data_IF_714886275228
#
_entry.id   IF_714886275228
#
_cell.length_a   1.000
_cell.length_b   1.000
_cell.length_c   1.000
_cell.angle_alpha   90.00
_cell.angle_beta   90.00
_cell.angle_gamma   90.00
#
_symmetry.space_group_name_H-M   'P 1'
#
loop_
_entity.id
_entity.type
_entity.pdbx_description
1 polymer ?
#
# COMPACT_ATOMS: atom_id res chain seq x y z
N UNK A 1 -24.01 -16.70 15.97
CA UNK A 1 -23.37 -15.90 17.28
C UNK A 1 -22.03 -15.25 16.44
N UNK A 2 -21.91 -14.14 16.70
CA UNK A 2 -20.97 -13.10 16.53
C UNK A 2 -19.90 -13.50 17.20
N UNK A 3 -18.72 -14.30 16.90
CA UNK A 3 -17.39 -13.83 17.02
C UNK A 3 -16.94 -12.64 17.22
N UNK A 4 -16.74 -12.26 18.82
CA UNK A 4 -15.97 -10.73 18.90
C UNK A 4 -15.13 -10.38 18.15
N UNK A 5 -14.55 -9.42 17.51
CA UNK A 5 -13.57 -9.15 16.83
C UNK A 5 -12.84 -8.94 17.97
N UNK A 6 -11.81 -9.38 18.30
CA UNK A 6 -9.96 -9.43 19.31
C UNK A 6 -9.11 -8.52 18.48
N UNK A 7 -8.13 -7.79 19.63
CA UNK A 7 -7.36 -7.01 19.41
C UNK A 7 -5.86 -7.31 20.01
N UNK A 8 -6.23 -8.44 20.60
CA UNK A 8 -4.81 -8.86 21.54
C UNK A 8 -4.13 -9.62 21.57
N UNK A 9 -4.25 -9.69 20.33
CA UNK A 9 -2.60 -11.21 19.94
C UNK A 9 -1.56 -11.11 20.45
N UNK A 10 -0.87 -12.26 20.91
CA UNK A 10 0.38 -12.16 21.15
C UNK A 10 0.86 -12.68 20.13
N UNK A 11 2.55 -12.33 20.11
CA UNK A 11 3.32 -13.23 18.85
C UNK A 11 3.06 -14.93 18.73
N UNK A 12 2.66 -15.47 19.94
CA UNK A 12 2.59 -16.88 19.88
C UNK A 12 1.79 -17.27 18.84
N UNK A 13 0.23 -16.71 19.42
CA UNK A 13 -0.51 -17.08 18.69
C UNK A 13 -1.04 -16.50 17.14
N UNK A 14 -0.34 -15.61 16.86
CA UNK A 14 -0.02 -15.19 15.38
C UNK A 14 0.99 -16.21 14.63
N UNK A 15 2.36 -16.62 15.36
CA UNK A 15 3.08 -17.82 14.61
C UNK A 15 2.19 -19.23 14.50
N UNK A 16 1.24 -19.22 15.46
CA UNK A 16 0.26 -20.45 15.10
C UNK A 16 -0.23 -20.14 14.09
N UNK A 17 -0.77 -19.39 13.54
CA UNK A 17 -1.26 -19.18 12.25
C UNK A 17 -0.30 -19.23 11.05
N UNK A 18 0.42 -18.56 11.21
CA UNK A 18 1.80 -18.77 10.37
C UNK A 18 2.09 -20.37 10.22
N UNK A 19 2.03 -20.78 11.49
CA UNK A 19 2.80 -22.42 11.27
C UNK A 19 1.40 -23.47 10.77
N UNK A 20 0.36 -22.61 10.34
CA UNK A 20 -1.05 -23.39 9.66
C UNK A 20 -0.44 -24.49 8.61
N UNK A 21 -0.88 -25.45 8.32
CA UNK A 21 -0.68 -26.07 6.59
C UNK A 21 -1.27 -25.29 5.96
N UNK A 22 -0.83 -24.99 4.83
CA UNK A 22 -1.19 -23.32 3.53
C UNK A 22 -2.64 -23.90 3.02
N UNK A 23 -2.55 -25.18 2.98
CA UNK A 23 -4.10 -25.15 2.25
C UNK A 23 -5.72 -24.94 3.65
N UNK A 24 -5.09 -25.05 4.58
CA UNK A 24 -5.66 -25.50 5.78
C UNK A 24 -5.88 -23.59 5.89
N UNK A 25 -4.79 -22.86 6.16
CA UNK A 25 -4.70 -21.43 6.23
C UNK A 25 -5.79 -20.77 5.41
N UNK A 26 -5.52 -21.12 3.85
CA UNK A 26 -5.95 -20.17 3.00
C UNK A 26 -7.73 -20.89 2.80
N UNK A 27 -8.02 -21.76 3.21
CA UNK A 27 -9.55 -22.39 2.96
C UNK A 27 -9.90 -21.39 4.84
N UNK A 28 -9.52 -21.01 5.94
CA UNK A 28 -9.68 -20.67 6.84
C UNK A 28 -9.79 -18.80 6.83
N UNK A 29 -8.87 -18.77 5.45
CA UNK A 29 -8.83 -17.25 5.25
C UNK A 29 -9.65 -16.94 4.58
N UNK A 30 -10.58 -17.58 3.44
CA UNK A 30 -11.60 -17.78 2.80
C UNK A 30 -12.78 -17.25 3.50
N UNK A 31 -12.91 -18.38 4.38
CA UNK A 31 -14.07 -18.36 5.59
C UNK A 31 -14.02 -16.99 6.04
N UNK A 32 -13.50 -16.05 6.72
CA UNK A 32 -13.02 -15.02 7.00
C UNK A 32 -13.03 -13.89 6.30
N UNK A 33 -12.84 -14.12 5.11
CA UNK A 33 -13.46 -13.01 4.17
C UNK A 33 -14.54 -12.76 3.51
N UNK A 34 -15.12 -13.71 3.33
CA UNK A 34 -16.73 -14.00 3.40
C UNK A 34 -17.38 -13.60 4.11
N UNK A 35 -16.86 -13.62 5.16
CA UNK A 35 -18.00 -13.55 6.35
C UNK A 35 -18.34 -11.86 6.74
N UNK A 36 -17.00 -11.22 6.78
CA UNK A 36 -16.76 -9.79 6.63
C UNK A 36 -16.95 -8.60 5.28
N UNK A 37 -16.92 -9.72 4.08
CA UNK A 37 -16.24 -8.79 2.54
C UNK A 37 -17.52 -9.48 1.93
N UNK A 38 -17.63 -8.21 1.26
CA UNK A 38 -18.54 -9.29 -0.14
C UNK A 38 -18.04 -10.10 -1.52
N UNK A 39 -18.53 -11.02 -1.26
CA UNK A 39 -17.34 -12.11 -2.06
C UNK A 39 -17.39 -11.52 -3.73
N UNK A 40 -16.14 -11.08 -4.22
CA UNK A 40 -16.24 -10.98 -6.02
C UNK A 40 -15.86 -9.18 -5.74
N UNK A 41 -16.52 -8.32 -4.88
CA UNK A 41 -15.95 -6.67 -4.59
C UNK A 41 -14.43 -6.46 -4.51
N UNK A 42 -13.91 -5.91 -5.33
CA UNK A 42 -12.61 -5.43 -4.67
C UNK A 42 -12.61 -4.07 -4.89
N UNK A 43 -11.33 -3.16 -4.18
CA UNK A 43 -11.46 -1.99 -3.92
C UNK A 43 -9.90 -1.43 -4.95
N UNK A 44 -10.51 -0.87 -6.05
CA UNK A 44 -9.86 -0.62 -6.98
C UNK A 44 -8.64 1.18 -6.66
N UNK A 45 -7.41 1.13 -6.29
CA UNK A 45 -6.84 1.92 -5.72
C UNK A 45 -5.74 2.33 -7.43
N UNK A 46 -5.61 3.59 -7.78
CA UNK A 46 -4.31 4.23 -8.38
C UNK A 46 -3.40 5.02 -7.87
N UNK A 47 -2.04 4.87 -8.00
CA UNK A 47 -0.96 5.48 -7.23
C UNK A 47 0.02 6.28 -8.43
N UNK A 48 0.11 7.76 -7.89
CA UNK A 48 1.16 8.35 -8.77
C UNK A 48 2.46 8.50 -7.80
N UNK A 49 3.26 8.30 -7.98
CA UNK A 49 4.51 8.94 -7.65
C UNK A 49 4.75 10.66 -7.79
N UNK A 50 4.85 11.26 -7.71
CA UNK A 50 4.51 12.83 -7.32
C UNK A 50 6.15 13.57 -6.82
N UNK A 51 6.62 12.48 -6.62
CA UNK A 51 8.14 13.19 -6.59
C UNK A 51 8.84 11.57 -6.20
N UNK A 52 10.49 11.56 -7.67
CA UNK A 52 10.84 10.07 -7.70
C UNK A 52 11.81 10.26 -7.25
N UNK A 53 12.55 9.64 -6.76
CA UNK A 53 14.13 9.20 -6.70
C UNK A 53 14.76 10.25 -5.26
N UNK A 54 15.70 9.89 -5.43
CA UNK A 54 17.01 10.69 -4.40
C UNK A 54 16.23 11.15 -2.66
N UNK A 55 15.73 9.96 -2.52
CA UNK A 55 15.29 9.99 -1.13
C UNK A 55 16.00 9.67 -0.09
N UNK A 56 16.51 10.42 0.59
CA UNK A 56 17.55 10.43 1.87
C UNK A 56 17.66 8.98 3.05
N UNK A 57 16.65 8.49 2.84
CA UNK A 57 17.00 7.08 3.69
C UNK A 57 17.47 6.05 2.81
N UNK A 58 17.77 5.35 3.64
CA UNK A 58 18.60 3.94 3.15
C UNK A 58 18.34 2.53 3.06
N UNK A 59 16.40 2.49 2.97
CA UNK A 59 16.20 1.32 2.73
C UNK A 59 16.44 0.24 1.76
N UNK A 60 17.45 -0.59 1.94
CA UNK A 60 17.98 -1.62 1.41
C UNK A 60 17.31 -2.41 -0.16
N UNK A 61 15.85 -2.28 0.22
CA UNK A 61 15.18 -2.63 -0.70
C UNK A 61 14.45 -1.72 -1.83
N UNK A 62 14.39 -0.55 -1.60
CA UNK A 62 13.94 1.04 -2.03
C UNK A 62 14.47 1.58 -3.08
N UNK A 63 14.14 1.28 -4.54
CA UNK A 63 15.35 1.28 -6.02
C UNK A 63 15.00 2.60 -5.53
N UNK A 64 13.95 4.17 -4.72
CA UNK A 64 14.39 5.21 -4.95
C UNK A 64 15.51 6.39 -4.09
N UNK A 65 16.23 5.31 -2.96
CA UNK A 65 16.94 5.88 -1.97
C UNK A 65 18.25 6.94 -3.00
N UNK A 66 18.57 7.34 -2.38
CA UNK A 66 19.82 8.32 -2.96
C UNK A 66 21.29 7.31 -2.37
N UNK A 67 21.29 6.53 -1.69
CA UNK A 67 22.47 5.71 -1.30
C UNK A 67 22.66 4.79 -2.33
N UNK A 68 21.76 4.36 -2.90
CA UNK A 68 22.18 2.76 -3.92
C UNK A 68 22.19 3.31 -5.43
N UNK A 69 22.88 2.99 -6.15
CA UNK A 69 22.73 3.12 -7.59
C UNK A 69 21.58 1.94 -8.37
N UNK A 70 20.43 2.51 -8.33
CA UNK A 70 19.41 2.02 -9.21
C UNK A 70 19.34 2.90 -10.90
N UNK A 71 18.54 1.90 -11.88
CA UNK A 71 17.74 2.46 -12.84
C UNK A 71 16.64 3.18 -12.24
N UNK A 72 16.68 4.32 -11.84
CA UNK A 72 15.29 5.54 -11.68
C UNK A 72 15.35 6.66 -12.14
N UNK A 73 14.63 7.22 -13.06
CA UNK A 73 14.78 8.37 -13.27
C UNK A 73 14.08 9.58 -12.50
N UNK A 74 14.42 10.57 -11.83
CA UNK A 74 14.60 11.24 -10.72
C UNK A 74 14.08 12.39 -11.45
N UNK A 75 12.67 12.40 -11.25
CA UNK A 75 11.59 14.00 -10.93
C UNK A 75 11.38 14.00 -9.71
N UNK A 76 11.39 15.70 -10.13
CA UNK A 76 11.03 16.55 -8.82
C UNK A 76 9.41 16.47 -8.71
N UNK A 77 8.91 17.14 -7.58
CA UNK A 77 7.79 17.38 -7.10
C UNK A 77 6.76 18.07 -8.57
N UNK A 78 5.79 17.51 -9.05
CA UNK A 78 5.33 17.60 -10.12
C UNK A 78 3.91 18.65 -9.90
N UNK A 79 3.22 19.32 -10.84
CA UNK A 79 2.38 20.37 -10.69
C UNK A 79 1.30 20.19 -9.97
N UNK A 80 0.64 20.91 -8.85
CA UNK A 80 -0.49 20.16 -8.46
C UNK A 80 -1.91 19.54 -9.46
N UNK A 81 -1.64 20.88 -10.76
CA UNK A 81 -2.83 20.82 -11.88
C UNK A 81 -2.42 19.18 -12.66
N UNK A 82 -1.29 19.00 -12.94
CA UNK A 82 -0.66 17.67 -13.38
C UNK A 82 -1.09 16.54 -12.35
N UNK A 83 -1.07 16.70 -11.36
CA UNK A 83 -1.63 15.84 -10.46
C UNK A 83 -2.86 15.43 -10.25
N UNK A 84 -3.87 16.36 -10.28
CA UNK A 84 -4.87 16.51 -10.26
C UNK A 84 -5.61 15.97 -11.60
N UNK A 85 -5.41 16.28 -12.85
CA UNK A 85 -5.31 15.62 -14.38
C UNK A 85 -4.88 14.14 -14.11
N UNK A 86 -3.90 13.37 -13.61
CA UNK A 86 -3.73 12.18 -13.14
C UNK A 86 -4.72 11.55 -12.52
N UNK A 87 -5.20 12.08 -11.30
CA UNK A 87 -6.34 11.70 -10.45
C UNK A 87 -7.75 12.03 -11.29
N UNK A 88 -7.98 12.89 -12.14
CA UNK A 88 -9.06 12.81 -13.09
C UNK A 88 -8.98 11.38 -13.76
N UNK A 89 -8.19 11.38 -14.61
CA UNK A 89 -7.99 10.28 -15.18
C UNK A 89 -8.04 8.84 -14.54
N UNK A 90 -7.05 8.25 -13.41
CA UNK A 90 -7.54 7.32 -12.62
C UNK A 90 -8.84 6.84 -12.38
N UNK A 91 -9.76 8.35 -11.75
CA UNK A 91 -11.17 8.52 -11.42
C UNK A 91 -12.03 7.33 -12.53
N UNK A 92 -11.75 7.72 -14.07
CA UNK A 92 -12.11 7.76 -15.00
C UNK A 92 -11.71 6.56 -15.82
N UNK A 93 -10.76 6.02 -15.27
CA UNK A 93 -10.55 4.42 -15.42
C UNK A 93 -11.25 3.54 -13.94
N UNK A 94 -11.93 4.08 -13.32
CA UNK A 94 -12.53 3.13 -12.20
C UNK A 94 -11.53 3.27 -11.03
N UNK A 95 -11.02 3.98 -10.57
CA UNK A 95 -10.42 3.98 -9.83
C UNK A 95 -11.52 4.22 -8.48
N UNK A 96 -11.38 3.79 -7.36
CA UNK A 96 -12.55 4.37 -6.02
C UNK A 96 -10.90 5.37 -4.98
N UNK A 97 -9.94 4.77 -5.11
CA UNK A 97 -8.85 5.75 -4.38
C UNK A 97 -7.86 6.51 -5.37
N UNK A 98 -7.08 7.01 -5.06
CA UNK A 98 -5.98 8.06 -5.23
C UNK A 98 -4.79 8.24 -4.68
N UNK A 99 -3.71 7.36 -4.79
CA UNK A 99 -2.84 7.07 -4.14
C UNK A 99 -1.36 8.32 -4.44
N UNK A 100 -1.28 9.29 -3.69
CA UNK A 100 0.29 10.38 -4.20
C UNK A 100 1.39 9.30 -3.23
N UNK A 101 3.01 9.39 -3.62
CA UNK A 101 3.46 8.75 -2.85
C UNK A 101 5.00 9.77 -3.17
N UNK A 102 5.78 10.29 -2.49
CA UNK A 102 6.48 11.21 -2.30
C UNK A 102 7.71 10.45 -1.66
N UNK A 103 9.08 10.66 -2.55
CA UNK A 103 10.51 9.87 -2.23
C UNK A 103 10.52 11.23 -1.14
N UNK A 104 10.65 11.11 -0.10
CA UNK A 104 10.99 12.40 0.96
C UNK A 104 11.36 11.46 2.72
N UNK A 105 11.70 11.96 3.66
CA UNK A 105 11.27 11.13 4.87
C UNK A 105 10.11 11.82 5.63
N UNK A 106 10.00 13.22 5.45
CA UNK A 106 9.01 14.09 5.70
C UNK A 106 8.51 14.87 4.61
N UNK A 107 6.98 15.73 4.97
CA UNK A 107 6.93 16.63 4.02
C UNK A 107 7.78 18.00 4.40
N UNK A 108 8.21 18.53 3.14
CA UNK A 108 9.53 19.77 3.12
C UNK A 108 8.19 20.73 3.90
N UNK A 109 8.59 21.68 4.67
CA UNK A 109 7.90 22.99 4.90
C UNK A 109 6.10 22.33 5.39
N UNK A 110 6.25 21.38 5.91
CA UNK A 110 4.36 20.57 6.57
C UNK A 110 4.29 21.31 7.93
N UNK A 111 3.22 22.08 8.10
CA UNK A 111 2.55 22.27 9.40
C UNK A 111 2.00 20.68 9.80
#
# INVERSE_FOLDING_TARGET
MSEEIRHDWSVCEVREIHDTPLLDLVYRAQQVHRRYHEPGEVQLCSLLSIKTGACPEDCAYCPQSGRYRAKVEIDRLLDPATVLERARAARDAGATRFCMGAAWREVRDGE
#
